data_IF_035809062875
#
_entry.id   IF_035809062875
#
_cell.length_a   1.000
_cell.length_b   1.000
_cell.length_c   1.000
_cell.angle_alpha   90.00
_cell.angle_beta   90.00
_cell.angle_gamma   90.00
#
_symmetry.space_group_name_H-M   'P 1'
#
loop_
_entity.id
_entity.type
_entity.pdbx_description
1 polymer ?
#
# COMPACT_ATOMS: atom_id res chain seq x y z
N UNK A 1 19.91 23.54 11.67
CA UNK A 1 20.88 22.18 11.02
C UNK A 1 20.78 21.13 11.61
N UNK A 2 20.14 20.67 13.12
CA UNK A 2 20.73 19.55 13.92
C UNK A 2 19.20 19.03 13.45
N UNK A 3 18.30 19.83 13.28
CA UNK A 3 17.13 18.91 13.39
C UNK A 3 16.41 19.16 11.77
N UNK A 4 17.02 19.64 11.17
CA UNK A 4 17.14 19.49 9.14
C UNK A 4 17.72 18.02 8.68
N UNK A 5 19.16 17.92 9.72
CA UNK A 5 19.37 16.54 9.29
C UNK A 5 18.92 15.03 9.65
N UNK A 6 18.46 15.44 10.80
CA UNK A 6 17.45 14.08 11.12
C UNK A 6 16.66 14.25 10.55
N UNK A 7 15.39 14.98 10.13
CA UNK A 7 14.59 14.99 9.17
C UNK A 7 14.56 14.57 7.91
N UNK A 8 16.03 14.71 7.44
CA UNK A 8 16.53 14.32 5.75
C UNK A 8 16.66 12.80 6.35
N UNK A 9 17.64 11.89 7.05
CA UNK A 9 17.77 10.55 7.15
C UNK A 9 16.67 9.91 8.01
N UNK A 10 15.37 11.01 8.44
CA UNK A 10 14.00 9.83 8.64
C UNK A 10 13.40 9.83 7.45
N UNK A 11 13.15 10.49 6.20
CA UNK A 11 12.45 11.17 4.94
C UNK A 11 13.05 9.08 4.72
N UNK A 12 14.72 9.60 4.15
CA UNK A 12 15.32 8.86 3.59
C UNK A 12 15.55 6.92 4.49
N UNK A 13 15.31 7.07 5.54
CA UNK A 13 14.85 5.70 5.87
C UNK A 13 13.16 5.39 5.84
N UNK A 14 13.18 6.26 6.07
CA UNK A 14 11.43 5.80 5.87
C UNK A 14 11.24 5.30 3.90
N UNK A 15 11.56 6.06 3.38
CA UNK A 15 11.63 5.68 1.78
C UNK A 15 11.71 4.48 1.52
N UNK A 16 12.85 4.19 2.22
CA UNK A 16 13.56 2.97 1.65
C UNK A 16 12.90 1.51 2.26
N UNK A 17 12.51 1.63 3.36
CA UNK A 17 11.46 0.33 3.62
C UNK A 17 10.25 0.95 3.12
N UNK A 18 9.30 2.01 3.45
CA UNK A 18 8.34 1.53 2.66
C UNK A 18 8.21 1.52 1.18
N UNK A 19 9.28 1.92 0.20
CA UNK A 19 9.45 1.81 -0.81
C UNK A 19 9.58 0.25 -1.27
N UNK A 20 10.44 -0.15 -0.36
CA UNK A 20 10.72 -1.99 -0.27
C UNK A 20 9.59 -2.15 -0.28
N UNK A 21 8.25 -2.32 0.92
CA UNK A 21 7.03 -2.85 0.93
C UNK A 21 6.45 -2.53 -0.45
N UNK A 22 6.47 -1.52 -0.33
CA UNK A 22 5.85 -1.80 -2.45
C UNK A 22 5.86 -2.20 -3.14
N UNK A 23 7.55 -2.18 -3.48
CA UNK A 23 8.33 -2.90 -4.52
C UNK A 23 7.92 -4.71 -4.15
N UNK A 24 7.63 -5.19 -2.96
CA UNK A 24 7.24 -6.61 -2.68
C UNK A 24 6.09 -6.86 -3.05
N UNK A 25 4.86 -5.70 -2.99
CA UNK A 25 3.41 -5.86 -3.33
C UNK A 25 3.18 -6.32 -4.66
N UNK A 26 4.20 -5.24 -5.37
CA UNK A 26 3.94 -5.26 -6.65
C UNK A 26 4.98 -5.91 -7.66
N UNK A 27 6.29 -6.75 -6.92
CA UNK A 27 6.29 -8.42 -7.53
C UNK A 27 5.73 -9.22 -7.22
N UNK A 28 4.43 -9.53 -6.50
CA UNK A 28 3.80 -10.28 -5.78
C UNK A 28 2.90 -10.39 -6.75
N UNK A 29 1.99 -9.37 -7.32
CA UNK A 29 0.97 -9.50 -8.15
C UNK A 29 1.74 -9.63 -9.66
N UNK A 30 2.98 -8.78 -9.91
CA UNK A 30 3.49 -9.25 -10.88
C UNK A 30 3.64 -10.67 -11.22
N UNK A 31 3.80 -11.39 -10.71
CA UNK A 31 4.61 -12.66 -11.02
C UNK A 31 3.05 -13.77 -10.80
N UNK A 32 2.19 -13.35 -10.26
CA UNK A 32 0.55 -14.14 -10.12
C UNK A 32 0.43 -14.21 -11.49
N UNK A 33 -0.12 -15.73 -12.27
CA UNK A 33 0.14 -16.26 -13.44
C UNK A 33 -1.03 -15.60 -13.88
N UNK A 34 -1.44 -14.94 -15.37
CA UNK A 34 -2.51 -14.76 -15.65
C UNK A 34 -3.78 -15.92 -15.92
N UNK A 35 -3.79 -16.50 -15.79
CA UNK A 35 -4.36 -18.00 -16.24
C UNK A 35 -5.29 -18.27 -14.78
N UNK A 36 -4.59 -17.13 -13.46
CA UNK A 36 -5.27 -17.73 -11.99
C UNK A 36 -6.46 -16.59 -11.73
N UNK A 37 -6.10 -15.29 -12.28
CA UNK A 37 -6.41 -13.91 -12.20
C UNK A 37 -7.57 -14.10 -12.04
N UNK A 38 -9.15 -14.38 -12.75
CA UNK A 38 -10.27 -14.54 -12.69
C UNK A 38 -10.92 -15.62 -11.92
N UNK A 39 -9.64 -16.79 -11.88
CA UNK A 39 -10.13 -17.95 -10.83
C UNK A 39 -10.08 -17.74 -9.66
N UNK A 40 -8.65 -17.32 -9.10
CA UNK A 40 -8.33 -17.29 -7.60
C UNK A 40 -8.62 -15.99 -6.97
N UNK A 41 -9.83 -15.60 -7.07
CA UNK A 41 -10.38 -14.55 -6.27
C UNK A 41 -9.51 -13.96 -4.97
N UNK A 42 -9.40 -15.01 -4.39
CA UNK A 42 -8.20 -14.31 -2.79
C UNK A 42 -7.42 -14.10 -3.06
N UNK A 43 -6.75 -13.96 -4.01
CA UNK A 43 -5.58 -13.06 -4.55
C UNK A 43 -5.85 -11.70 -4.66
N UNK A 44 -6.66 -11.57 -5.86
CA UNK A 44 -6.99 -10.65 -6.28
C UNK A 44 -7.47 -9.83 -5.18
N UNK A 45 -8.43 -10.43 -4.37
CA UNK A 45 -9.05 -9.40 -3.38
C UNK A 45 -8.10 -8.37 -2.06
N UNK A 46 -6.79 -9.67 -1.83
CA UNK A 46 -6.44 -9.13 -0.89
C UNK A 46 -5.14 -8.21 -1.40
N UNK A 47 -4.39 -8.76 -2.98
CA UNK A 47 -3.71 -7.60 -3.29
C UNK A 47 -4.90 -5.69 -3.72
N UNK A 48 -6.35 -6.10 -3.98
CA UNK A 48 -6.83 -4.67 -4.52
C UNK A 48 -6.72 -4.10 -2.88
N UNK A 49 -7.40 -4.88 -1.79
CA UNK A 49 -7.83 -4.73 -0.45
C UNK A 49 -6.61 -3.59 -0.05
N UNK A 50 -5.36 -4.40 -0.32
CA UNK A 50 -4.03 -3.59 0.25
C UNK A 50 -3.84 -2.47 -0.51
N UNK A 51 -3.99 -2.11 -2.07
CA UNK A 51 -3.77 -1.14 -3.18
C UNK A 51 -4.81 0.31 -2.52
N UNK A 52 -5.87 0.09 -1.96
CA UNK A 52 -7.36 0.84 -2.16
C UNK A 52 -6.66 1.61 -0.31
N UNK A 53 -6.48 0.81 0.52
CA UNK A 53 -5.81 1.22 2.01
C UNK A 53 -4.52 1.62 1.58
N UNK A 54 -3.81 1.07 1.28
CA UNK A 54 -2.21 2.04 0.67
C UNK A 54 -2.78 3.22 0.52
N UNK A 55 -3.14 3.60 -0.43
CA UNK A 55 -3.95 4.53 -1.44
C UNK A 55 -4.09 5.52 -0.20
N UNK A 56 -5.28 5.08 0.71
CA UNK A 56 -6.39 5.73 1.87
C UNK A 56 -5.63 6.06 2.72
N UNK A 57 -4.63 5.31 2.92
CA UNK A 57 -4.16 6.08 4.28
C UNK A 57 -2.45 6.95 4.19
N UNK A 58 -2.01 6.76 2.80
CA UNK A 58 -1.43 8.20 1.97
C UNK A 58 -2.40 9.32 1.70
N UNK A 59 -3.86 9.42 2.18
CA UNK A 59 -4.32 10.73 1.38
C UNK A 59 -4.96 11.31 3.14
N UNK A 60 -4.25 12.43 3.21
CA UNK A 60 -4.56 13.47 4.42
C UNK A 60 -5.29 14.80 4.22
N UNK A 61 -6.52 15.41 4.32
CA UNK A 61 -7.34 14.42 4.93
C UNK A 61 -7.81 13.56 4.39
N UNK A 62 -8.41 12.22 4.80
CA UNK A 62 -9.07 10.95 4.13
C UNK A 62 -9.96 11.40 4.00
N UNK A 63 -10.73 12.05 3.72
CA UNK A 63 -11.97 12.72 3.67
C UNK A 63 -12.09 13.11 2.09
N UNK A 64 -10.36 12.64 1.10
CA UNK A 64 -10.43 13.59 -0.37
C UNK A 64 -10.05 12.27 -0.47
N UNK A 65 -9.99 10.89 -0.14
CA UNK A 65 -9.39 9.93 -0.61
C UNK A 65 -10.67 9.37 -2.08
N UNK A 66 -10.41 9.21 -3.09
CA UNK A 66 -10.74 8.93 -4.12
C UNK A 66 -10.31 7.27 -4.56
N UNK A 67 -10.75 6.62 -4.54
CA UNK A 67 -10.03 5.53 -5.30
C UNK A 67 -10.07 5.54 -6.97
N UNK A 68 -8.63 5.33 -7.70
CA UNK A 68 -8.87 5.29 -9.03
C UNK A 68 -9.54 3.66 -10.15
N UNK A 69 -9.88 2.79 -8.72
CA UNK A 69 -10.90 1.73 -9.12
C UNK A 69 -11.49 1.33 -8.04
N UNK A 70 -12.94 2.06 -8.75
CA UNK A 70 -14.14 2.21 -7.73
C UNK A 70 -14.55 0.98 -6.99
N UNK A 71 -14.94 0.71 -5.50
CA UNK A 71 -15.94 -0.08 -4.91
C UNK A 71 -16.88 0.51 -4.20
N UNK A 72 -17.50 -0.56 -3.71
CA UNK A 72 -19.17 -0.53 -2.39
C UNK A 72 -18.30 -0.82 -1.01
N UNK A 73 -18.72 -0.20 -0.31
CA UNK A 73 -19.00 -0.76 1.08
C UNK A 73 -19.96 -2.14 1.15
N UNK A 74 -19.51 -3.26 1.53
CA UNK A 74 -20.81 -3.73 1.91
C UNK A 74 -20.27 -5.71 2.05
N UNK A 75 -21.47 -6.93 2.42
CA UNK A 75 -20.75 -7.49 2.68
C UNK A 75 -20.62 -8.58 1.78
N UNK A 76 -19.35 -9.45 1.73
CA UNK A 76 -18.66 -10.10 0.74
C UNK A 76 -18.10 -11.37 1.12
N UNK A 77 -18.38 -12.61 0.93
CA UNK A 77 -16.96 -13.66 1.56
C UNK A 77 -15.68 -13.53 1.37
N UNK A 78 -15.65 -13.28 0.25
CA UNK A 78 -14.78 -12.65 -0.73
C UNK A 78 -13.65 -11.84 -0.42
N UNK A 79 -14.23 -10.91 -0.32
CA UNK A 79 -13.84 -8.97 0.21
C UNK A 79 -13.16 -9.55 1.47
N UNK A 80 -12.30 -8.64 1.79
CA UNK A 80 -11.70 -8.50 2.97
C UNK A 80 -12.34 -6.86 3.30
N UNK A 81 -12.39 -6.77 4.66
CA UNK A 81 -13.05 -5.29 5.06
C UNK A 81 -13.88 -4.81 4.66
N UNK A 82 -14.67 -5.80 3.93
CA UNK A 82 -16.04 -5.50 3.22
C UNK A 82 -16.09 -4.43 1.72
N UNK A 83 -14.62 -4.05 1.40
CA UNK A 83 -14.43 -3.56 0.38
C UNK A 83 -14.06 -4.35 -0.97
N UNK A 84 -15.41 -4.23 -1.38
CA UNK A 84 -15.96 -4.72 -2.89
C UNK A 84 -15.63 -4.08 -4.13
N UNK A 85 -14.96 -4.78 -5.02
CA UNK A 85 -14.51 -3.68 -6.23
C UNK A 85 -15.70 -3.75 -7.17
N UNK A 86 -15.67 -3.21 -7.68
CA UNK A 86 -17.23 -2.77 -8.74
C UNK A 86 -17.51 -4.02 -9.92
N UNK A 87 -15.97 -3.98 -9.92
CA UNK A 87 -15.15 -5.35 -10.52
C UNK A 87 -14.28 -6.33 -10.78
N UNK A 88 -14.22 -7.51 -10.89
CA UNK A 88 -12.45 -7.84 -11.64
C UNK A 88 -11.84 -6.87 -12.09
N UNK A 89 -10.97 -6.29 -11.73
CA UNK A 89 -9.98 -5.47 -12.32
C UNK A 89 -8.97 -5.94 -12.87
N UNK A 90 -8.10 -5.83 -14.15
CA UNK A 90 -6.87 -6.89 -14.99
C UNK A 90 -5.38 -6.15 -14.19
N UNK A 91 -4.80 -7.32 -13.59
CA UNK A 91 -3.66 -7.41 -13.53
C UNK A 91 -2.70 -5.95 -13.90
N UNK A 92 -3.27 -5.71 -15.15
CA UNK A 92 -2.47 -4.35 -15.71
C UNK A 92 -3.07 -2.94 -14.82
N UNK A 93 -4.36 -2.74 -14.51
CA UNK A 93 -4.64 -1.94 -13.67
C UNK A 93 -4.52 -2.40 -12.29
N UNK A 94 -4.18 -3.41 -11.66
CA UNK A 94 -3.83 -3.14 -10.62
C UNK A 94 -2.42 -2.51 -10.14
N UNK A 95 -1.56 -3.06 -11.60
CA UNK A 95 -0.25 -2.60 -11.13
C UNK A 95 0.24 -0.76 -11.44
N UNK A 96 -1.06 -0.39 -12.57
CA UNK A 96 -0.69 0.70 -12.60
C UNK A 96 -1.16 1.61 -11.43
N UNK A 97 -2.17 1.37 -10.56
CA UNK A 97 -1.85 1.72 -9.41
C UNK A 97 -1.27 1.35 -7.94
N UNK A 98 -0.65 0.18 -8.14
CA UNK A 98 0.97 0.02 -7.65
C UNK A 98 1.52 1.55 -7.63
N UNK A 99 2.04 1.69 -9.23
CA UNK A 99 2.74 2.10 -9.36
C UNK A 99 2.41 4.18 -9.00
N UNK A 100 1.12 4.47 -9.17
CA UNK A 100 0.52 5.91 -9.13
C UNK A 100 0.87 5.94 -7.42
N UNK A 101 0.40 4.78 -6.72
CA UNK A 101 0.49 4.71 -4.90
C UNK A 101 2.18 5.06 -4.28
N UNK A 102 3.10 4.46 -5.46
CA UNK A 102 4.49 4.54 -4.95
C UNK A 102 4.76 5.73 -5.15
N UNK A 103 4.56 6.62 -6.25
CA UNK A 103 4.64 7.73 -6.52
C UNK A 103 4.13 8.55 -5.21
N UNK A 104 2.72 8.78 -5.09
CA UNK A 104 2.23 9.70 -4.24
C UNK A 104 3.00 9.20 -3.02
N UNK A 105 3.11 8.09 -2.39
CA UNK A 105 3.84 7.64 -1.10
C UNK A 105 5.36 7.92 -1.25
N UNK A 106 6.33 8.51 -2.14
CA UNK A 106 7.50 9.30 -2.61
C UNK A 106 7.09 10.71 -2.19
N UNK A 107 6.28 11.09 -2.83
CA UNK A 107 5.79 12.48 -3.04
C UNK A 107 5.34 12.72 -1.13
N UNK A 108 4.84 12.16 -0.32
CA UNK A 108 4.08 12.62 0.60
C UNK A 108 5.49 12.26 1.67
N UNK A 109 6.49 11.66 1.73
CA UNK A 109 7.77 11.01 2.41
C UNK A 109 8.66 12.75 2.41
N UNK A 110 8.92 12.72 0.77
CA UNK A 110 9.40 13.86 0.15
C UNK A 110 9.19 15.37 0.82
N UNK A 111 7.75 15.50 1.14
CA UNK A 111 7.40 16.83 1.65
C UNK A 111 7.47 16.67 3.37
N UNK A 112 7.72 16.08 4.01
CA UNK A 112 7.71 15.69 5.19
C UNK A 112 8.73 17.03 5.99
N UNK A 113 8.18 17.59 7.15
CA UNK A 113 9.11 18.48 7.86
C UNK A 113 8.42 18.24 9.22
N UNK A 114 9.02 18.59 10.16
CA UNK A 114 8.87 18.37 11.37
C UNK A 114 7.41 19.23 12.34
N UNK A 115 6.49 19.91 11.42
CA UNK A 115 5.50 20.40 11.56
C UNK A 115 4.40 19.19 10.79
N UNK A 116 4.44 18.58 10.02
CA UNK A 116 3.55 18.09 9.37
C UNK A 116 3.73 16.51 10.39
N UNK A 117 5.00 15.95 10.70
CA UNK A 117 5.05 14.78 11.43
C UNK A 117 4.27 14.77 12.35
N UNK A 118 3.77 15.97 12.97
CA UNK A 118 2.87 16.11 14.18
C UNK A 118 1.53 16.54 13.67
N UNK A 119 1.38 16.10 12.32
CA UNK A 119 -0.36 17.10 11.93
C UNK A 119 -0.81 15.37 12.47
N UNK A 120 -2.49 15.66 12.37
CA UNK A 120 -3.10 14.59 12.60
C UNK A 120 -3.54 13.88 11.33
N UNK A 121 -4.00 12.49 11.26
CA UNK A 121 -4.46 12.01 10.44
C UNK A 121 -5.46 11.28 10.92
N UNK A 122 -6.80 11.96 10.93
CA UNK A 122 -8.32 11.56 11.77
C UNK A 122 -8.86 10.93 10.49
N UNK A 123 -9.26 9.63 10.94
CA UNK A 123 -10.65 9.25 10.21
C UNK A 123 -11.89 9.77 10.47
N UNK A 124 -13.03 9.93 9.76
CA UNK A 124 -14.44 10.12 10.47
C UNK A 124 -14.95 8.87 10.31
N UNK A 125 -15.59 8.65 11.65
CA UNK A 125 -16.04 8.94 12.48
C UNK A 125 -15.07 9.16 13.53
N UNK A 126 -13.61 9.32 13.60
CA UNK A 126 -12.96 9.44 14.52
C UNK A 126 -12.25 8.05 15.32
N UNK A 127 -12.74 7.13 14.44
CA UNK A 127 -11.98 5.61 14.92
C UNK A 127 -10.26 5.13 14.60
N UNK A 128 -9.80 6.23 13.92
CA UNK A 128 -8.05 6.34 13.74
C UNK A 128 -7.90 7.99 13.92
N UNK A 129 -7.27 7.81 14.85
CA UNK A 129 -6.82 8.98 15.05
C UNK A 129 -4.93 9.18 15.09
N UNK A 130 -4.40 9.06 13.96
CA UNK A 130 -2.61 9.69 13.80
C UNK A 130 -1.75 10.24 14.11
N UNK A 131 -0.69 10.41 14.58
CA UNK A 131 0.17 11.21 13.90
C UNK A 131 0.63 10.74 12.94
N UNK A 132 1.29 11.40 11.86
CA UNK A 132 1.17 11.58 10.41
C UNK A 132 2.59 10.25 10.07
N UNK A 133 3.52 10.86 11.02
CA UNK A 133 4.22 9.84 11.28
C UNK A 133 3.78 8.23 11.81
N UNK A 134 2.84 8.07 12.31
CA UNK A 134 2.65 6.59 12.88
C UNK A 134 1.58 6.13 11.71
N UNK A 135 0.47 7.06 11.34
CA UNK A 135 0.37 6.29 10.10
C UNK A 135 0.66 5.86 8.86
N UNK A 136 1.93 6.38 8.36
CA UNK A 136 2.67 6.40 7.15
C UNK A 136 3.42 5.15 8.04
N UNK A 137 3.54 4.70 9.33
CA UNK A 137 4.30 3.40 9.50
C UNK A 137 3.49 2.40 10.24
N UNK A 138 1.73 2.82 9.98
CA UNK A 138 1.08 1.66 10.16
C UNK A 138 0.88 1.01 8.24
N UNK A 139 0.81 1.99 7.42
CA UNK A 139 0.55 1.66 5.93
C UNK A 139 1.64 0.97 5.69
N UNK A 140 2.88 1.30 6.03
CA UNK A 140 3.87 0.97 5.44
C UNK A 140 4.20 -0.91 6.41
N UNK A 141 3.42 -1.10 7.38
CA UNK A 141 3.59 -2.60 7.78
C UNK A 141 2.38 -3.06 7.48
N UNK A 142 0.98 -2.43 7.25
CA UNK A 142 -0.50 -2.98 6.45
C UNK A 142 0.19 -3.52 5.08
N UNK A 143 0.96 -2.65 4.34
CA UNK A 143 1.45 -3.53 2.88
C UNK A 143 2.71 -4.62 2.88
N UNK A 144 2.98 -4.43 4.12
CA UNK A 144 3.66 -5.91 4.24
C UNK A 144 3.26 -6.98 4.47
N UNK A 145 2.46 -6.89 5.68
CA UNK A 145 1.46 -7.46 5.93
C UNK A 145 0.86 -8.16 4.54
N UNK A 146 -0.05 -7.80 3.39
CA UNK A 146 -0.44 -8.19 3.00
C UNK A 146 0.44 -8.74 1.50
N UNK A 147 1.50 -7.96 1.28
CA UNK A 147 3.08 -8.93 0.45
C UNK A 147 3.08 -9.83 0.95
N UNK A 148 3.44 -10.20 2.00
CA UNK A 148 3.62 -11.69 2.56
C UNK A 148 2.61 -12.60 2.25
N UNK A 149 0.96 -12.05 2.30
CA UNK A 149 0.25 -12.99 2.18
C UNK A 149 -0.15 -13.58 0.73
N UNK A 150 0.23 -12.40 -0.17
CA UNK A 150 0.55 -12.38 -1.91
C UNK A 150 1.17 -13.96 -2.07
N UNK A 151 2.59 -13.80 -1.51
CA UNK A 151 4.23 -14.52 -1.41
C UNK A 151 3.90 -15.89 -0.71
N UNK A 152 2.94 -16.14 -0.08
CA UNK A 152 2.09 -17.38 0.55
C UNK A 152 1.45 -18.06 -0.64
N UNK A 153 0.33 -17.09 -1.18
CA UNK A 153 -0.47 -17.96 -2.12
C UNK A 153 0.13 -18.22 -2.92
N UNK A 154 1.53 -17.55 -3.53
CA UNK A 154 2.25 -17.67 -4.56
C UNK A 154 3.15 -19.09 -4.71
N UNK A 155 3.53 -19.05 -3.24
CA UNK A 155 4.11 -20.11 -2.86
C UNK A 155 3.35 -21.55 -3.10
N UNK A 156 2.00 -21.31 -2.54
CA UNK A 156 0.69 -22.36 -2.54
C UNK A 156 0.37 -22.96 -3.93
N UNK A 157 0.02 -21.89 -4.90
CA UNK A 157 -0.27 -22.24 -6.28
C UNK A 157 1.15 -22.78 -7.31
N UNK A 158 1.78 -21.63 -7.40
CA UNK A 158 2.88 -21.94 -8.26
C UNK A 158 4.28 -22.26 -7.83
N UNK A 159 4.73 -22.97 -6.27
CA UNK A 159 5.70 -22.87 -5.98
C UNK A 159 7.09 -21.60 -5.97
N UNK A 160 6.61 -20.79 -6.05
CA UNK A 160 7.38 -19.45 -6.49
C UNK A 160 6.97 -18.55 -5.54
N UNK A 161 7.96 -17.41 -5.48
CA UNK A 161 7.57 -16.06 -5.12
C UNK A 161 8.69 -15.05 -5.22
N UNK A 162 8.47 -13.35 -5.47
CA UNK A 162 9.48 -12.80 -5.09
C UNK A 162 10.54 -12.80 -4.74
N UNK A 163 11.70 -12.52 -5.08
CA UNK A 163 12.91 -12.57 -4.12
C UNK A 163 12.70 -11.24 -2.99
N UNK A 164 13.13 -11.27 -1.89
CA UNK A 164 13.21 -10.03 -0.59
C UNK A 164 13.87 -8.65 -1.50
N UNK A 165 12.95 -7.95 -1.13
CA UNK A 165 13.49 -6.70 -1.71
C UNK A 165 13.68 -6.11 -0.24
N UNK A 166 15.29 -5.33 0.23
CA UNK A 166 15.52 -5.30 1.42
C UNK A 166 15.42 -3.50 1.23
N UNK A 167 15.49 -2.94 0.21
CA UNK A 167 15.25 -1.27 0.24
C UNK A 167 14.91 -0.99 -1.16
N UNK A 168 13.78 0.16 -1.22
CA UNK A 168 13.66 0.66 -2.39
C UNK A 168 14.94 1.07 -3.28
N UNK A 169 15.03 0.68 -4.81
CA UNK A 169 16.06 0.74 -5.22
C UNK A 169 16.73 2.32 -5.93
N UNK A 170 15.50 3.23 -5.55
CA UNK A 170 15.40 4.32 -6.49
C UNK A 170 15.92 5.57 -4.77
N UNK A 171 15.92 6.50 -4.92
CA UNK A 171 15.99 7.71 -3.93
C UNK A 171 15.32 8.54 -4.11
N UNK A 172 14.98 9.11 -2.78
CA UNK A 172 13.57 10.07 -2.27
C UNK A 172 13.68 11.52 -3.31
#
# INVERSE_FOLDING_TARGET
MTQDIMINALKESLWKQFGASIDMLKNAIALWPEEYWDTDKKFFYNAYHCLVFLDYYLTNPPNNFSSPLPFTIGECEDAIDDVIPDRIYSKKELLDYVQSSREKCRKVIAELTAEKLKERWIEDPGNMNYAVLEILLYNMRHVQHHAAQLNMLLRQRVNDAPRWVGRAADDL
#
